data_IF_926731019736
#
_entry.id   IF_926731019736
#
_cell.length_a   1.000
_cell.length_b   1.000
_cell.length_c   1.000
_cell.angle_alpha   90.00
_cell.angle_beta   90.00
_cell.angle_gamma   90.00
#
_symmetry.space_group_name_H-M   'P 1'
#
loop_
_entity.id
_entity.type
_entity.pdbx_description
1 polymer ?
#
# COMPACT_ATOMS: atom_id res chain seq x y z
N UNK A 1 47.82 -21.32 2.86
CA UNK A 1 46.39 -21.65 3.25
C UNK A 1 45.85 -22.97 3.40
N UNK A 2 45.20 -23.18 4.28
CA UNK A 2 45.04 -24.98 3.67
C UNK A 2 44.14 -24.90 3.59
N UNK A 3 43.79 -26.35 2.82
CA UNK A 3 43.19 -26.98 1.51
C UNK A 3 42.29 -26.54 2.44
N UNK A 4 41.77 -27.46 3.25
CA UNK A 4 40.23 -26.96 3.80
C UNK A 4 39.12 -26.02 4.12
N UNK A 5 40.24 -24.72 4.00
CA UNK A 5 39.47 -23.23 4.24
C UNK A 5 39.51 -22.72 2.67
N UNK A 6 40.13 -23.19 1.42
CA UNK A 6 39.65 -22.75 0.19
C UNK A 6 38.44 -23.68 -0.21
N UNK A 7 37.72 -24.82 0.53
CA UNK A 7 36.63 -25.75 0.21
C UNK A 7 35.85 -24.52 1.12
N UNK A 8 35.71 -24.14 2.34
CA UNK A 8 35.09 -23.60 3.19
C UNK A 8 34.53 -21.99 2.13
N UNK A 9 35.80 -21.64 1.37
CA UNK A 9 35.46 -20.22 1.04
C UNK A 9 34.58 -20.45 -0.37
N UNK A 10 35.19 -21.56 -0.99
CA UNK A 10 33.99 -21.90 -2.29
C UNK A 10 32.75 -22.44 -2.36
N UNK A 11 32.57 -23.11 -0.99
CA UNK A 11 31.40 -23.20 -0.76
C UNK A 11 30.27 -22.28 -0.64
N UNK A 12 30.97 -21.35 0.88
CA UNK A 12 30.34 -19.98 0.84
C UNK A 12 30.24 -19.10 -0.41
N UNK A 13 31.07 -19.34 -1.01
CA UNK A 13 30.56 -18.37 -2.55
C UNK A 13 29.59 -19.06 -3.17
N UNK A 14 29.38 -20.07 -3.10
CA UNK A 14 28.27 -21.07 -4.25
C UNK A 14 27.53 -20.67 -3.63
N UNK A 15 27.07 -20.98 -2.36
CA UNK A 15 25.79 -20.09 -1.42
C UNK A 15 25.26 -19.22 -2.10
N UNK A 16 26.46 -18.18 -1.89
CA UNK A 16 25.65 -16.67 -2.25
C UNK A 16 25.35 -16.22 -3.92
N UNK A 17 25.89 -17.04 -4.63
CA UNK A 17 25.67 -17.10 -5.89
C UNK A 17 24.41 -17.18 -6.29
N UNK A 18 24.16 -18.92 -5.41
CA UNK A 18 22.79 -19.86 -5.43
C UNK A 18 21.82 -18.59 -4.69
N UNK A 19 21.27 -18.17 -3.76
CA UNK A 19 20.73 -17.40 -3.29
C UNK A 19 20.47 -15.84 -4.11
N UNK A 20 21.47 -15.53 -4.87
CA UNK A 20 21.85 -14.53 -5.49
C UNK A 20 20.65 -14.53 -6.88
N UNK A 21 20.87 -16.03 -7.22
CA UNK A 21 20.28 -16.18 -8.17
C UNK A 21 18.52 -16.48 -8.04
N UNK A 22 18.31 -17.24 -7.01
CA UNK A 22 17.08 -17.01 -6.53
C UNK A 22 16.63 -16.01 -5.91
N UNK A 23 16.95 -15.26 -5.43
CA UNK A 23 16.12 -13.77 -5.40
C UNK A 23 16.23 -13.35 -6.32
N UNK A 24 16.51 -13.53 -7.43
CA UNK A 24 16.31 -13.09 -8.33
C UNK A 24 14.81 -13.47 -9.43
N UNK A 25 14.61 -14.75 -9.48
CA UNK A 25 14.00 -15.51 -9.90
C UNK A 25 12.27 -14.58 -10.17
N UNK A 26 11.43 -14.59 -11.19
CA UNK A 26 10.22 -14.17 -11.59
C UNK A 26 9.31 -15.15 -10.29
N UNK A 27 8.66 -14.25 -9.66
CA UNK A 27 7.76 -15.76 -8.52
C UNK A 27 6.48 -15.06 -9.25
N UNK A 28 6.15 -14.04 -9.84
CA UNK A 28 5.06 -14.18 -10.26
C UNK A 28 5.01 -13.12 -11.95
N UNK A 29 4.47 -13.04 -12.66
CA UNK A 29 4.26 -12.19 -13.70
C UNK A 29 2.41 -11.54 -14.21
N UNK A 30 2.63 -10.33 -14.19
CA UNK A 30 1.40 -9.49 -14.70
C UNK A 30 1.58 -9.20 -15.82
N UNK A 31 0.28 -9.27 -16.64
CA UNK A 31 -0.49 -8.36 -17.95
C UNK A 31 0.06 -6.91 -17.75
N UNK A 32 -0.07 -6.02 -18.44
CA UNK A 32 -0.34 -4.70 -18.58
C UNK A 32 -1.45 -4.53 -19.39
N UNK A 33 -1.96 -5.46 -19.59
CA UNK A 33 -3.35 -5.41 -20.44
C UNK A 33 -4.37 -5.35 -19.60
N UNK A 34 -5.43 -4.73 -19.10
CA UNK A 34 -6.49 -4.45 -18.71
C UNK A 34 -7.53 -4.68 -19.19
N UNK A 35 -8.59 -5.61 -19.54
CA UNK A 35 -9.90 -5.85 -19.96
C UNK A 35 -10.67 -5.23 -19.46
N UNK A 36 -12.02 -4.21 -19.77
CA UNK A 36 -13.01 -4.14 -19.37
C UNK A 36 -13.25 -3.09 -18.25
N UNK A 37 -12.20 -1.76 -18.34
CA UNK A 37 -11.54 -0.78 -17.94
C UNK A 37 -11.57 0.60 -18.62
N UNK A 38 -11.25 1.49 -18.43
CA UNK A 38 -11.00 2.69 -19.18
C UNK A 38 -10.72 3.89 -17.80
N UNK A 39 -9.41 4.09 -18.29
CA UNK A 39 -8.94 5.05 -17.50
C UNK A 39 -9.59 6.26 -17.60
N UNK A 40 -9.97 6.95 -16.56
CA UNK A 40 -10.76 8.12 -16.56
C UNK A 40 -9.94 9.08 -15.73
N UNK A 41 -9.60 10.44 -15.53
CA UNK A 41 -9.03 11.85 -15.05
C UNK A 41 -10.40 12.63 -14.70
N UNK A 42 -11.18 12.59 -12.85
CA UNK A 42 -12.53 13.27 -12.76
C UNK A 42 -11.64 14.35 -11.53
N UNK A 43 -11.22 15.17 -11.21
CA UNK A 43 -10.28 15.86 -10.03
C UNK A 43 -11.87 16.57 -9.42
N UNK A 44 -12.77 16.45 -9.80
CA UNK A 44 -14.09 17.08 -9.35
C UNK A 44 -15.03 16.01 -8.39
N UNK A 45 -14.83 14.69 -8.85
CA UNK A 45 -15.65 13.69 -8.07
C UNK A 45 -14.48 13.18 -7.58
N UNK A 46 -12.95 12.57 -7.70
CA UNK A 46 -12.36 12.83 -6.39
C UNK A 46 -12.26 13.76 -5.22
N UNK A 47 -12.03 14.89 -5.36
CA UNK A 47 -12.06 15.56 -4.16
C UNK A 47 -13.46 15.39 -3.28
N UNK A 48 -15.28 15.45 -4.41
CA UNK A 48 -16.50 14.89 -3.42
C UNK A 48 -16.22 13.37 -2.76
N UNK A 49 -15.44 12.60 -3.03
CA UNK A 49 -15.28 11.27 -2.44
C UNK A 49 -14.01 10.92 -1.29
N UNK A 50 -13.29 11.83 -1.44
CA UNK A 50 -12.14 11.79 -1.14
C UNK A 50 -12.06 11.24 0.79
N UNK A 51 -11.37 9.85 0.63
CA UNK A 51 -11.49 9.66 1.83
C UNK A 51 -10.31 10.57 3.05
N UNK A 52 -11.17 10.22 4.54
CA UNK A 52 -10.56 11.04 5.38
C UNK A 52 -9.81 10.15 6.42
N UNK A 53 -8.52 10.47 6.51
CA UNK A 53 -7.66 9.62 7.41
C UNK A 53 -7.92 10.28 8.70
N UNK A 54 -8.09 9.37 9.76
CA UNK A 54 -7.99 9.95 11.41
C UNK A 54 -6.80 9.56 12.08
N UNK A 55 -5.59 10.06 12.08
CA UNK A 55 -4.48 9.54 12.79
C UNK A 55 -3.97 9.97 14.15
N UNK A 56 -3.31 9.31 14.17
CA UNK A 56 -2.22 10.35 15.88
C UNK A 56 -0.76 10.12 15.57
N UNK A 57 -0.21 11.20 16.41
CA UNK A 57 1.31 11.83 16.27
C UNK A 57 2.04 10.21 16.37
N UNK A 58 1.28 9.12 16.85
CA UNK A 58 2.31 8.09 17.23
C UNK A 58 2.76 7.42 15.32
N UNK A 59 1.18 7.49 14.86
CA UNK A 59 1.70 6.57 13.59
C UNK A 59 1.84 8.03 12.49
N UNK A 60 2.08 9.07 12.44
CA UNK A 60 2.40 10.15 11.73
C UNK A 60 0.89 10.57 10.85
N UNK A 61 1.47 11.53 9.93
CA UNK A 61 -0.12 12.06 9.07
C UNK A 61 0.88 11.85 7.47
N UNK A 62 0.08 11.51 7.11
CA UNK A 62 0.08 10.94 5.20
C UNK A 62 0.22 12.61 4.93
N UNK A 63 1.26 12.11 3.79
CA UNK A 63 1.21 13.82 3.02
C UNK A 63 0.80 14.25 1.92
N UNK A 64 0.41 13.45 1.43
CA UNK A 64 -0.17 13.32 0.36
C UNK A 64 -1.31 12.31 -0.09
N UNK A 65 -2.30 12.56 -0.67
CA UNK A 65 -3.42 11.88 -1.52
C UNK A 65 -3.62 11.77 -3.08
N UNK A 66 -3.08 10.66 -3.90
CA UNK A 66 -3.28 10.43 -4.83
C UNK A 66 -3.87 10.02 -5.31
N UNK A 67 -5.15 9.98 -6.98
CA UNK A 67 -6.14 9.42 -7.06
C UNK A 67 -5.64 8.79 -8.54
N UNK A 68 -6.16 7.63 -9.17
CA UNK A 68 -6.33 6.89 -10.38
C UNK A 68 -7.82 6.62 -10.37
N UNK A 69 -8.29 6.57 -11.47
CA UNK A 69 -9.73 6.19 -11.80
C UNK A 69 -10.21 5.41 -12.79
N UNK A 70 -10.93 4.62 -13.05
CA UNK A 70 -11.58 3.88 -14.41
C UNK A 70 -13.04 3.37 -14.23
N UNK A 71 -13.56 3.83 -15.54
CA UNK A 71 -15.10 2.89 -15.58
C UNK A 71 -14.92 1.86 -16.52
N UNK A 72 -15.38 1.26 -15.41
CA UNK A 72 -16.00 -0.16 -16.21
C UNK A 72 -17.04 -0.33 -17.80
N UNK A 73 -17.30 -1.16 -17.87
CA UNK A 73 -18.48 -1.63 -19.04
C UNK A 73 -20.37 -1.36 -18.94
N UNK A 74 -20.02 -1.09 -17.77
CA UNK A 74 -21.75 -0.89 -17.07
C UNK A 74 -21.68 0.46 -16.75
N UNK A 75 -20.76 1.38 -16.94
CA UNK A 75 -20.38 2.84 -16.50
C UNK A 75 -20.25 3.12 -15.21
N UNK A 76 -19.32 2.14 -14.03
CA UNK A 76 -19.36 2.24 -12.79
C UNK A 76 -17.94 2.81 -13.09
N UNK A 77 -17.60 3.55 -11.61
CA UNK A 77 -17.27 4.22 -11.47
C UNK A 77 -15.85 3.42 -10.16
N UNK A 78 -14.56 3.58 -10.35
CA UNK A 78 -13.68 2.69 -9.42
C UNK A 78 -12.43 4.11 -9.20
N UNK A 79 -12.67 4.62 -7.90
CA UNK A 79 -11.35 6.03 -7.51
C UNK A 79 -10.39 4.48 -6.87
N UNK A 80 -9.43 4.19 -7.04
CA UNK A 80 -7.90 4.16 -5.97
C UNK A 80 -7.70 5.37 -5.34
N UNK A 81 -7.85 5.39 -4.14
CA UNK A 81 -7.06 6.78 -3.73
C UNK A 81 -5.79 6.23 -2.76
N UNK A 82 -4.53 6.81 -3.19
CA UNK A 82 -3.58 6.31 -2.60
C UNK A 82 -2.84 7.45 -1.45
N UNK A 83 -2.87 7.24 0.12
CA UNK A 83 -2.51 7.96 0.92
C UNK A 83 -0.77 7.58 1.26
N UNK A 84 0.08 8.39 0.79
CA UNK A 84 1.33 8.69 1.02
C UNK A 84 1.61 9.01 2.18
N UNK A 85 2.57 8.01 2.62
CA UNK A 85 3.47 8.13 4.06
C UNK A 85 5.02 8.39 4.19
N UNK A 86 5.85 9.04 4.34
CA UNK A 86 7.10 9.39 4.14
C UNK A 86 7.88 8.03 4.41
N UNK A 87 7.27 7.64 5.71
CA UNK A 87 7.58 5.91 6.18
C UNK A 87 7.04 4.98 7.13
N UNK A 88 7.10 4.26 7.26
CA UNK A 88 6.91 3.35 8.29
C UNK A 88 7.80 3.24 9.38
N UNK A 89 7.07 3.20 10.45
CA UNK A 89 8.02 3.44 11.89
C UNK A 89 7.30 3.00 12.55
N UNK A 90 7.42 1.24 13.63
CA UNK A 90 7.54 0.66 14.58
C UNK A 90 8.36 1.50 15.79
N UNK A 91 7.74 2.39 16.61
CA UNK A 91 8.42 2.91 17.70
C UNK A 91 8.37 2.03 18.65
N UNK A 92 7.45 0.67 18.83
CA UNK A 92 7.24 0.25 19.97
C UNK A 92 8.60 -0.64 20.80
N UNK A 93 8.67 -0.89 21.61
CA UNK A 93 9.69 -0.94 22.19
C UNK A 93 9.97 -2.86 21.83
N UNK A 94 11.34 -3.18 22.34
CA UNK A 94 11.12 -4.71 22.03
C UNK A 94 12.26 -5.24 20.98
N UNK A 95 12.62 -6.58 21.31
CA UNK A 95 13.85 -6.97 20.42
C UNK A 95 13.58 -7.04 18.88
N UNK A 96 11.95 -7.78 18.16
CA UNK A 96 11.76 -7.73 17.20
C UNK A 96 11.09 -6.42 16.10
N UNK A 97 10.19 -5.43 17.25
CA UNK A 97 10.23 -4.10 16.59
C UNK A 97 11.36 -3.33 16.46
N UNK A 98 12.55 -4.03 16.99
CA UNK A 98 14.18 -2.91 16.84
C UNK A 98 14.78 -4.09 15.46
N UNK A 99 14.61 -4.95 14.97
CA UNK A 99 15.16 -5.61 14.00
C UNK A 99 14.11 -5.08 12.74
N UNK A 100 12.63 -4.96 12.52
CA UNK A 100 12.25 -4.42 12.05
C UNK A 100 12.49 -3.05 11.63
N UNK A 101 12.89 -2.20 12.80
CA UNK A 101 13.76 -1.02 12.43
C UNK A 101 15.22 -0.84 11.95
N UNK A 102 15.57 -1.81 12.20
CA UNK A 102 17.48 -1.90 11.59
C UNK A 102 17.05 -2.88 9.89
N UNK A 103 16.24 -4.00 9.95
CA UNK A 103 16.36 -4.64 8.85
C UNK A 103 15.34 -3.80 7.97
N UNK A 104 14.50 -3.65 7.93
CA UNK A 104 13.00 -3.61 7.17
C UNK A 104 12.75 -2.13 6.92
N UNK A 105 12.33 -1.40 7.60
CA UNK A 105 11.63 -0.55 7.75
C UNK A 105 13.17 1.12 7.83
N UNK A 106 13.94 0.93 8.09
CA UNK A 106 15.37 1.76 8.41
C UNK A 106 16.37 1.36 7.86
N UNK A 107 17.56 0.74 8.56
CA UNK A 107 19.08 0.34 8.30
C UNK A 107 18.99 -0.23 7.02
N UNK A 108 18.81 -1.11 6.60
CA UNK A 108 18.80 -2.21 5.35
C UNK A 108 17.79 -1.15 4.14
N UNK A 109 16.88 -0.62 4.86
CA UNK A 109 16.11 -0.23 3.99
C UNK A 109 15.26 -1.42 2.85
N UNK A 110 15.17 -2.35 3.38
CA UNK A 110 14.52 -3.60 2.71
C UNK A 110 13.57 -3.73 2.41
N UNK A 111 12.74 -2.86 2.82
CA UNK A 111 11.56 -2.17 1.85
C UNK A 111 11.42 -1.14 0.74
N UNK A 112 12.18 -0.35 0.77
CA UNK A 112 12.35 0.60 -0.19
C UNK A 112 12.83 -0.36 -1.32
N UNK A 113 13.73 -1.04 -0.80
CA UNK A 113 14.28 -2.12 -2.70
C UNK A 113 13.02 -3.09 -2.76
N UNK A 114 12.33 -3.80 -1.87
CA UNK A 114 10.80 -4.51 -2.32
C UNK A 114 9.79 -3.61 -2.97
N UNK A 115 9.54 -2.41 -2.36
CA UNK A 115 8.16 -1.81 -2.41
C UNK A 115 8.71 -0.44 -3.63
N UNK A 116 9.50 -0.12 -3.21
CA UNK A 116 9.65 1.37 -3.98
C UNK A 116 9.98 2.62 -2.91
N UNK A 117 10.44 3.43 -3.19
CA UNK A 117 10.24 4.93 -2.47
C UNK A 117 8.86 5.46 -1.60
N UNK A 118 8.98 5.58 0.10
CA UNK A 118 7.77 6.46 0.81
C UNK A 118 7.18 4.99 1.00
N UNK A 119 5.91 5.62 1.80
CA UNK A 119 4.61 3.80 2.09
C UNK A 119 3.54 4.57 1.44
N UNK A 120 3.16 3.53 0.56
CA UNK A 120 1.53 4.24 0.05
C UNK A 120 0.60 2.74 0.45
N UNK A 121 -0.34 3.46 0.86
CA UNK A 121 -1.86 2.49 1.35
C UNK A 121 -2.84 3.15 0.65
N UNK A 122 -3.78 1.98 0.33
CA UNK A 122 -4.93 2.28 -0.84
C UNK A 122 -6.44 1.74 -0.54
N UNK A 123 -7.32 3.04 -0.45
CA UNK A 123 -8.53 2.46 -0.40
C UNK A 123 -9.49 3.07 -1.99
N UNK A 124 -10.25 2.04 -2.25
CA UNK A 124 -10.89 1.79 -3.69
C UNK A 124 -12.35 2.06 -2.91
N UNK A 125 -13.12 3.08 -3.58
CA UNK A 125 -14.30 3.28 -3.90
C UNK A 125 -14.70 3.44 -4.76
N UNK A 126 -15.61 2.35 -5.02
CA UNK A 126 -16.68 1.97 -6.60
C UNK A 126 -18.07 2.38 -6.21
N UNK A 127 -18.35 4.35 -7.48
CA UNK A 127 -19.39 4.62 -7.92
C UNK A 127 -20.34 3.33 -8.43
N UNK A 128 -21.44 3.73 -8.51
CA UNK A 128 -22.38 3.00 -9.36
C UNK A 128 -22.41 3.56 -10.59
N UNK A 129 -23.27 3.37 -11.43
CA UNK A 129 -23.52 4.16 -12.83
C UNK A 129 -24.41 5.70 -12.47
N UNK A 130 -24.94 5.60 -11.18
CA UNK A 130 -25.40 6.81 -11.45
C UNK A 130 -25.06 7.79 -10.15
N UNK A 131 -23.57 7.55 -9.60
CA UNK A 131 -22.75 8.11 -9.14
C UNK A 131 -22.85 7.99 -7.44
N UNK A 132 -23.31 7.27 -7.02
CA UNK A 132 -23.92 6.27 -5.67
C UNK A 132 -22.58 5.23 -5.30
N UNK A 133 -22.07 5.55 -4.01
CA UNK A 133 -21.33 4.99 -3.47
C UNK A 133 -21.72 3.54 -3.32
N UNK A 134 -21.04 2.53 -4.26
CA UNK A 134 -21.55 1.23 -3.76
C UNK A 134 -20.50 0.41 -2.85
N UNK A 135 -19.24 0.24 -3.87
CA UNK A 135 -18.48 -0.44 -2.49
C UNK A 135 -17.43 0.14 -2.24
N UNK A 136 -17.46 0.35 -0.98
CA UNK A 136 -15.63 0.29 -0.20
C UNK A 136 -14.10 -1.11 -0.36
N UNK A 137 -13.34 -0.92 -0.98
CA UNK A 137 -12.51 -1.94 -0.27
C UNK A 137 -10.97 -0.87 0.09
N UNK A 138 -10.63 -1.84 1.44
CA UNK A 138 -9.49 -1.05 2.21
C UNK A 138 -8.77 -2.97 3.00
N UNK A 139 -7.67 -2.45 3.37
CA UNK A 139 -6.62 -3.45 4.20
C UNK A 139 -7.23 -2.90 5.89
N UNK A 140 -6.92 -4.17 6.75
CA UNK A 140 -7.04 -3.66 8.18
C UNK A 140 -6.14 -4.77 8.31
N UNK A 141 -5.66 -4.27 9.65
CA UNK A 141 -4.78 -5.49 10.64
C UNK A 141 -5.47 -6.45 10.73
N UNK A 142 -4.83 -7.76 10.62
CA UNK A 142 -5.61 -8.86 11.22
C UNK A 142 -4.64 -9.31 12.43
N UNK A 143 -5.63 -9.43 13.43
CA UNK A 143 -5.15 -9.42 14.79
C UNK A 143 -3.55 -9.22 15.61
N UNK A 144 -4.30 -7.15 15.21
CA UNK A 144 -2.99 -6.53 15.38
C UNK A 144 -1.98 -6.70 16.57
N UNK A 145 -0.53 -7.17 16.78
CA UNK A 145 -0.14 -7.35 17.52
C UNK A 145 1.61 -5.96 17.36
N UNK A 146 1.59 -4.83 18.51
CA UNK A 146 2.50 -3.59 18.01
C UNK A 146 3.96 -4.43 18.24
N UNK A 147 4.31 -5.38 19.03
CA UNK A 147 5.41 -6.14 19.15
C UNK A 147 5.88 -6.97 18.46
N UNK A 148 4.82 -7.42 17.06
CA UNK A 148 5.37 -8.33 15.98
C UNK A 148 6.09 -7.61 14.99
N UNK A 149 7.12 -8.77 14.40
CA UNK A 149 8.01 -7.53 13.33
C UNK A 149 7.64 -7.49 12.05
N UNK A 150 6.20 -7.50 11.88
CA UNK A 150 5.25 -7.42 10.65
C UNK A 150 3.74 -7.38 10.87
N UNK A 151 3.16 -6.31 10.17
CA UNK A 151 1.69 -6.52 10.33
C UNK A 151 1.25 -7.64 9.20
N UNK A 152 0.16 -8.48 9.36
CA UNK A 152 -1.07 -9.07 9.15
C UNK A 152 -1.95 -8.50 8.03
N UNK A 153 -2.12 -8.23 6.86
CA UNK A 153 -2.92 -7.81 6.05
C UNK A 153 -4.36 -8.66 5.73
N UNK A 154 -5.63 -8.06 6.10
CA UNK A 154 -6.84 -8.24 5.90
C UNK A 154 -7.73 -7.38 5.04
N UNK A 155 -7.84 -7.41 3.45
CA UNK A 155 -8.83 -6.68 3.24
C UNK A 155 -10.20 -6.86 3.27
N UNK A 156 -10.87 -5.85 3.50
CA UNK A 156 -11.89 -5.40 3.87
C UNK A 156 -13.02 -5.21 2.71
N UNK A 157 -14.18 -5.77 2.52
CA UNK A 157 -14.93 -5.26 1.57
C UNK A 157 -16.62 -4.51 2.20
N UNK A 158 -16.86 -2.90 2.24
CA UNK A 158 -18.19 -2.89 2.32
C UNK A 158 -18.61 -2.66 1.19
N UNK A 159 -20.28 -3.16 1.60
CA UNK A 159 -21.46 -2.58 0.53
C UNK A 159 -22.34 -1.81 0.67
N UNK A 160 -23.01 -1.38 0.04
CA UNK A 160 -24.69 -0.88 0.75
C UNK A 160 -24.26 0.61 0.57
N UNK A 161 -25.06 1.22 1.96
CA UNK A 161 -25.36 2.52 1.60
C UNK A 161 -24.03 3.53 2.67
N UNK A 162 -23.36 4.14 1.40
CA UNK A 162 -21.99 4.33 2.46
C UNK A 162 -22.07 5.93 1.99
N UNK A 163 -21.85 6.80 3.04
CA UNK A 163 -21.66 7.86 3.38
C UNK A 163 -20.64 8.64 2.01
N UNK A 164 -20.41 9.72 1.55
CA UNK A 164 -19.73 10.54 1.07
C UNK A 164 -18.58 10.79 1.62
N UNK A 165 -17.50 10.71 1.94
CA UNK A 165 -16.11 11.14 2.58
C UNK A 165 -16.07 10.05 3.71
N UNK A 166 -16.09 8.76 3.23
CA UNK A 166 -15.65 7.90 4.11
C UNK A 166 -14.21 8.00 5.10
N UNK A 167 -15.01 7.81 6.42
CA UNK A 167 -13.46 7.65 7.60
C UNK A 167 -12.95 6.62 7.77
N UNK A 168 -11.46 7.18 8.00
CA UNK A 168 -10.64 5.74 7.96
C UNK A 168 -9.93 5.91 9.51
N UNK A 169 -9.80 5.60 10.26
CA UNK A 169 -8.51 5.42 11.76
C UNK A 169 -7.53 4.76 10.78
N UNK A 170 -6.18 5.45 11.06
CA UNK A 170 -4.97 4.89 11.22
C UNK A 170 -5.05 3.45 12.14
N UNK A 171 -4.75 1.82 11.94
CA UNK A 171 -5.00 1.14 12.70
C UNK A 171 -3.39 0.74 13.29
N UNK A 172 -2.56 0.94 12.78
CA UNK A 172 -1.26 0.43 13.04
C UNK A 172 -0.05 1.45 12.56
N UNK A 173 1.32 1.00 12.60
CA UNK A 173 2.22 1.36 12.00
C UNK A 173 2.56 1.21 10.90
N UNK A 174 2.21 0.81 10.34
CA UNK A 174 2.35 0.50 8.52
C UNK A 174 0.99 0.77 8.04
N UNK A 175 0.38 1.74 9.13
CA UNK A 175 -0.78 2.86 8.37
C UNK A 175 -1.82 1.77 7.94
N UNK A 176 -2.50 0.83 8.01
CA UNK A 176 -3.95 0.51 7.54
C UNK A 176 -4.91 0.92 8.33
N UNK A 177 -6.04 0.39 7.90
CA UNK A 177 -7.03 1.13 7.92
C UNK A 177 -8.27 0.63 9.07
N UNK A 178 -8.98 1.18 9.86
CA UNK A 178 -10.50 0.91 10.40
C UNK A 178 -11.38 1.99 9.92
N UNK A 179 -12.42 1.35 9.30
CA UNK A 179 -13.28 2.08 9.16
C UNK A 179 -14.55 2.42 10.37
N UNK A 180 -14.64 3.99 9.93
CA UNK A 180 -15.54 4.78 11.01
C UNK A 180 -17.37 4.76 10.88
N UNK A 181 -17.90 3.82 11.23
CA UNK A 181 -19.46 3.65 11.08
C UNK A 181 -19.93 4.86 11.52
N UNK A 182 -19.24 5.40 12.81
CA UNK A 182 -20.23 6.74 13.74
C UNK A 182 -19.08 7.59 14.48
N UNK A 183 -18.96 8.73 13.78
CA UNK A 183 -18.10 9.95 14.36
C UNK A 183 -18.07 9.91 15.92
N UNK A 184 -19.35 9.34 16.84
CA UNK A 184 -19.46 9.80 17.90
C UNK A 184 -18.89 8.65 18.72
N UNK A 185 -18.00 7.72 18.12
CA UNK A 185 -17.18 6.44 19.20
C UNK A 185 -15.84 6.52 17.97
N UNK A 186 -15.75 7.82 17.99
CA UNK A 186 -14.08 7.98 17.25
C UNK A 186 -13.21 8.95 19.21
N UNK A 187 -13.23 7.82 20.33
CA UNK A 187 -12.80 8.06 21.50
C UNK A 187 -10.98 7.91 20.87
N UNK A 188 -10.37 9.56 21.94
CA UNK A 188 -8.96 9.65 21.39
C UNK A 188 -8.17 10.74 21.21
N UNK A 189 -7.35 11.44 20.69
CA UNK A 189 -6.70 12.22 20.26
C UNK A 189 -6.49 11.94 19.02
N UNK A 190 -7.05 12.23 17.93
CA UNK A 190 -7.31 11.42 16.54
C UNK A 190 -7.00 13.17 15.80
N UNK A 191 -6.25 13.00 14.54
CA UNK A 191 -6.07 14.29 13.92
C UNK A 191 -7.03 13.88 12.42
N UNK A 192 -8.09 14.43 12.26
CA UNK A 192 -8.36 14.71 10.72
C UNK A 192 -7.43 15.16 9.62
N UNK A 193 -6.76 14.07 8.91
CA UNK A 193 -5.64 14.55 8.03
C UNK A 193 -7.05 14.61 6.59
N UNK A 194 -7.53 16.11 5.94
CA UNK A 194 -8.43 15.73 5.01
C UNK A 194 -7.71 16.36 4.06
N UNK A 195 -6.85 15.46 3.14
CA UNK A 195 -6.15 15.44 1.89
C UNK A 195 -6.77 16.02 0.40
N UNK A 196 -6.45 17.46 -0.21
CA UNK A 196 -6.79 17.23 -1.53
C UNK A 196 -6.12 16.11 -2.57
N UNK A 197 -6.96 15.38 -2.56
CA UNK A 197 -6.43 14.27 -4.07
C UNK A 197 -5.84 15.07 -5.54
N UNK A 198 -5.32 14.32 -5.61
CA UNK A 198 -4.43 15.07 -6.31
C UNK A 198 -4.24 13.73 -7.76
N UNK A 199 -4.59 14.13 -9.59
CA UNK A 199 -4.30 12.36 -10.20
C UNK A 199 -2.91 11.89 -10.15
N UNK A 200 -2.81 10.39 -9.91
CA UNK A 200 -1.41 9.46 -9.89
C UNK A 200 -0.37 10.08 -11.05
N UNK A 201 -0.15 10.85 -11.98
CA UNK A 201 0.48 11.12 -13.06
C UNK A 201 1.56 10.00 -12.94
N UNK A 202 1.49 9.29 -14.04
CA UNK A 202 2.80 8.48 -14.50
C UNK A 202 3.67 8.69 -14.46
N UNK A 203 4.87 9.73 -14.16
CA UNK A 203 5.90 9.82 -14.29
C UNK A 203 6.01 10.05 -12.02
N UNK A 204 5.04 9.95 -11.21
CA UNK A 204 5.13 9.62 -9.96
C UNK A 204 4.33 7.96 -9.66
N UNK A 205 3.57 7.63 -10.47
CA UNK A 205 3.73 6.25 -10.53
C UNK A 205 4.67 5.53 -10.43
N UNK A 206 5.80 5.74 -11.79
CA UNK A 206 6.95 4.99 -12.02
C UNK A 206 8.20 5.45 -10.93
N UNK A 207 7.92 6.73 -10.42
CA UNK A 207 8.94 7.16 -9.23
C UNK A 207 8.73 6.30 -7.93
N UNK A 208 7.76 6.19 -7.27
CA UNK A 208 7.24 4.83 -6.84
C UNK A 208 7.15 3.55 -6.89
N UNK A 209 7.44 3.27 -7.70
CA UNK A 209 7.86 2.13 -8.79
C UNK A 209 5.96 1.06 -8.27
N UNK A 210 5.03 1.61 -8.38
CA UNK A 210 3.59 1.06 -8.00
C UNK A 210 3.39 -0.63 -9.15
N UNK A 211 4.03 -0.47 -9.83
CA UNK A 211 3.65 -1.67 -10.78
C UNK A 211 4.92 -1.91 -11.43
N UNK A 212 5.09 -3.33 -11.34
CA UNK A 212 6.51 -3.97 -12.35
C UNK A 212 6.00 -5.51 -12.42
N UNK A 213 6.16 -5.48 -13.28
CA UNK A 213 5.31 -6.94 -14.73
C UNK A 213 5.97 -8.00 -13.86
N UNK A 214 7.20 -8.03 -13.33
CA UNK A 214 7.69 -9.12 -12.73
C UNK A 214 7.99 -9.00 -11.13
N UNK A 215 7.46 -9.79 -10.41
CA UNK A 215 7.91 -9.68 -8.92
C UNK A 215 9.00 -10.69 -8.64
N UNK A 216 9.79 -10.29 -7.85
CA UNK A 216 10.62 -11.82 -7.25
C UNK A 216 10.51 -11.55 -5.73
N UNK A 217 11.13 -12.17 -5.27
CA UNK A 217 11.50 -12.31 -3.50
C UNK A 217 11.29 -10.53 -2.80
N UNK A 218 12.31 -9.93 -3.26
CA UNK A 218 13.31 -8.68 -3.36
C UNK A 218 12.35 -7.79 -4.02
N UNK A 219 11.52 -7.99 -5.13
CA UNK A 219 10.66 -6.88 -5.96
C UNK A 219 9.68 -6.63 -5.78
N UNK A 220 8.27 -6.41 -5.30
CA UNK A 220 7.02 -6.74 -5.47
C UNK A 220 6.28 -5.75 -5.70
N UNK A 221 4.89 -5.41 -6.52
CA UNK A 221 4.40 -4.17 -6.76
C UNK A 221 3.77 -3.47 -5.21
N UNK A 222 3.35 -2.12 -5.63
CA UNK A 222 2.52 -1.70 -4.26
C UNK A 222 0.88 -2.36 -4.26
N UNK A 223 0.66 -1.73 -3.40
CA UNK A 223 -1.07 -1.77 -3.59
C UNK A 223 -1.67 -0.98 -4.39
N UNK A 224 -2.33 -1.58 -5.17
CA UNK A 224 -2.74 -1.13 -6.70
C UNK A 224 -3.79 -1.96 -7.19
N UNK A 225 -4.84 -1.47 -7.80
CA UNK A 225 -5.79 -2.33 -8.46
C UNK A 225 -5.59 -2.35 -9.78
N UNK A 226 -5.98 -3.57 -10.79
CA UNK A 226 -5.14 -3.91 -12.14
C UNK A 226 -6.15 -2.95 -12.67
N UNK A 227 -7.16 -2.04 -12.80
CA UNK A 227 -7.55 -1.60 -13.38
C UNK A 227 -6.65 0.21 -13.51
N UNK A 228 -5.82 0.27 -12.27
CA UNK A 228 -4.63 1.50 -12.30
C UNK A 228 -3.84 1.07 -13.23
N UNK A 229 -3.22 -0.31 -14.32
CA UNK A 229 -2.27 -0.02 -14.81
C UNK A 229 -2.51 0.31 -15.95
N UNK A 230 -1.60 0.61 -16.85
CA UNK A 230 -1.56 1.67 -18.06
C UNK A 230 -2.10 0.70 -19.38
N UNK A 231 -2.88 1.24 -20.11
CA UNK A 231 -4.08 0.36 -21.12
C UNK A 231 -5.32 0.15 -20.52
N UNK A 232 -5.52 0.52 -18.84
CA UNK A 232 -7.14 1.08 -18.83
C UNK A 232 -7.28 2.05 -19.60
#
# INVERSE_FOLDING_TARGET
MKRGFKIIIVVLISIIVILFIVLRIPTKHFSNEVKDFFAIRDDEIAKKYAPIVLTTNEYGQATNLYYRAAKDKEGNTYFAYHFLWNREVNKTKGIKPFLNRYLYTGGLSVQKFMYGKGDIEVIEIKLDNKGKVDRITFETPENYDPYAFSVKHKKVVLEGDIEQNPKFKVASWNHLFYYVHDDKKIEGNFIANKLEPSYFEENLWNEYEMFKEKETILRKNRAHYEYERKGA
#
